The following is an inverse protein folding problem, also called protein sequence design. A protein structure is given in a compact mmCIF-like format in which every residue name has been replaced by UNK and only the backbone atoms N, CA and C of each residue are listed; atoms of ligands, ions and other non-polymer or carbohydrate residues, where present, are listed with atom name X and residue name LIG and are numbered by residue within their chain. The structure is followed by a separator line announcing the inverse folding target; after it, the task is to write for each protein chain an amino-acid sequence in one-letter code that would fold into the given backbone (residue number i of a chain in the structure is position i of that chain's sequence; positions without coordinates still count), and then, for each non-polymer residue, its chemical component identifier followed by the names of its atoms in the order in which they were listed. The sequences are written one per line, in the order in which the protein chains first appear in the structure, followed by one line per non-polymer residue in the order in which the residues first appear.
data_IF_667467588946
#
_entry.id   IF_667467588946
#
_cell.length_a   1.000
_cell.length_b   1.000
_cell.length_c   1.000
_cell.angle_alpha   90.00
_cell.angle_beta   90.00
_cell.angle_gamma   90.00
#
_symmetry.space_group_name_H-M   'P 1'
#
loop_
_entity.id
_entity.type
_entity.pdbx_description
1 polymer ?
#
# COMPACT_ATOMS: atom_id res chain seq x y z
N UNK A 1 -1.53 -4.40 28.56
CA UNK A 1 -0.86 -5.20 28.90
C UNK A 1 0.30 -5.26 29.30
N UNK A 2 0.08 -6.09 30.16
CA UNK A 2 0.74 -6.04 31.41
C UNK A 2 1.92 -7.70 31.40
N UNK A 3 3.38 -7.83 30.38
CA UNK A 3 3.64 -9.01 30.71
C UNK A 3 4.35 -9.64 32.56
N UNK A 4 4.68 -10.41 33.08
CA UNK A 4 5.00 -10.83 34.29
C UNK A 4 5.93 -11.86 33.83
N UNK A 5 7.24 -11.86 34.85
CA UNK A 5 8.51 -12.20 34.43
C UNK A 5 8.26 -13.47 35.79
N UNK A 6 8.66 -14.44 35.54
CA UNK A 6 8.48 -15.45 37.08
C UNK A 6 8.85 -14.77 38.75
N UNK A 7 10.09 -13.84 38.05
CA UNK A 7 10.79 -13.48 39.71
C UNK A 7 10.33 -11.91 40.32
N UNK A 8 9.07 -11.62 39.41
CA UNK A 8 8.75 -10.17 39.54
C UNK A 8 7.59 -10.43 40.87
N UNK A 9 8.17 -9.66 42.15
CA UNK A 9 7.24 -9.46 43.72
C UNK A 9 5.82 -8.74 42.94
N UNK A 10 4.61 -9.69 44.09
CA UNK A 10 3.42 -9.23 43.57
C UNK A 10 3.02 -7.77 43.87
N UNK A 11 3.59 -6.99 44.92
CA UNK A 11 3.50 -5.68 45.12
C UNK A 11 3.99 -4.88 43.90
N UNK A 12 5.02 -5.55 43.15
CA UNK A 12 5.60 -4.58 42.11
C UNK A 12 4.36 -5.23 40.98
N UNK A 13 3.71 -6.02 40.89
CA UNK A 13 3.05 -6.23 39.81
C UNK A 13 1.85 -5.12 40.40
N UNK A 14 1.18 -4.93 41.71
CA UNK A 14 -0.03 -4.05 42.05
C UNK A 14 0.37 -2.67 41.30
N UNK A 15 1.20 -2.59 41.64
CA UNK A 15 1.86 -0.97 41.58
C UNK A 15 1.58 -0.75 40.14
N UNK A 16 1.97 -1.57 39.06
CA UNK A 16 2.12 -0.99 37.43
C UNK A 16 0.33 -1.19 37.28
N UNK A 17 -0.10 -2.08 38.04
CA UNK A 17 -1.88 -2.28 37.39
C UNK A 17 -2.33 -1.11 37.82
N UNK A 18 -2.51 -0.56 38.60
CA UNK A 18 -2.69 0.82 39.43
C UNK A 18 -2.30 2.27 38.86
N UNK A 19 -0.99 1.98 38.10
CA UNK A 19 -0.34 3.21 37.65
C UNK A 19 -1.36 3.59 36.36
N UNK A 20 -1.75 5.26 36.27
CA UNK A 20 -2.72 5.46 35.45
C UNK A 20 -1.80 5.91 33.93
N UNK A 21 -0.78 5.66 33.76
CA UNK A 21 -0.26 5.69 32.53
C UNK A 21 -0.87 4.94 31.13
N UNK A 22 -0.93 4.87 30.04
CA UNK A 22 -1.39 4.74 29.11
C UNK A 22 -0.48 4.15 28.28
N UNK A 23 0.42 2.86 28.83
CA UNK A 23 1.19 2.36 28.61
C UNK A 23 0.61 1.26 27.92
N UNK A 24 0.79 0.73 26.05
CA UNK A 24 0.32 -0.77 25.14
C UNK A 24 0.75 -1.53 25.88
N UNK A 25 2.18 -1.46 26.26
CA UNK A 25 2.47 -2.86 27.17
C UNK A 25 3.64 -2.58 27.80
N UNK A 26 3.90 -3.05 29.30
CA UNK A 26 4.24 -2.96 30.35
C UNK A 26 5.18 -4.24 30.58
N UNK A 27 6.49 -5.09 30.40
CA UNK A 27 7.24 -5.80 31.04
C UNK A 27 7.40 -5.44 32.78
N UNK A 28 6.99 -6.42 33.63
CA UNK A 28 7.68 -6.24 35.03
C UNK A 28 8.44 -7.13 35.06
N UNK A 29 9.59 -6.78 35.36
CA UNK A 29 11.10 -8.12 35.64
C UNK A 29 11.36 -7.83 37.13
N UNK A 30 11.45 -8.53 37.91
CA UNK A 30 11.58 -8.16 39.17
C UNK A 30 11.05 -7.25 39.86
N UNK A 31 12.19 -6.03 39.95
CA UNK A 31 12.23 -5.01 40.90
C UNK A 31 12.13 -3.28 39.86
N UNK A 32 11.76 -3.85 38.49
CA UNK A 32 11.90 -3.02 37.13
C UNK A 32 10.57 -3.19 36.37
N UNK A 33 9.98 -1.91 35.84
CA UNK A 33 9.11 -1.69 34.79
C UNK A 33 9.74 -1.28 33.49
N UNK A 34 9.57 -1.97 32.73
CA UNK A 34 10.17 -1.41 31.10
C UNK A 34 8.61 -1.42 30.19
N UNK A 35 8.60 0.29 29.82
CA UNK A 35 7.19 0.01 28.81
C UNK A 35 8.27 -0.23 27.68
N UNK A 36 7.15 -0.37 26.35
CA UNK A 36 7.44 -0.75 25.03
C UNK A 36 7.06 0.35 24.37
N UNK A 37 7.97 0.98 23.84
CA UNK A 37 7.35 2.19 23.27
C UNK A 37 7.86 2.18 21.74
N UNK A 38 7.04 2.55 20.69
CA UNK A 38 7.76 3.24 19.49
C UNK A 38 8.10 4.59 19.48
N UNK A 39 9.66 4.37 19.51
CA UNK A 39 10.25 5.92 19.42
C UNK A 39 10.52 6.09 17.96
N UNK A 40 10.22 7.22 17.33
CA UNK A 40 11.14 7.65 16.22
C UNK A 40 12.29 6.96 16.39
N UNK A 41 12.54 6.08 15.09
CA UNK A 41 14.04 6.03 14.74
C UNK A 41 14.59 7.03 14.55
N UNK A 42 15.70 7.32 15.31
CA UNK A 42 16.45 8.14 14.96
C UNK A 42 16.72 8.15 13.25
N UNK A 43 16.46 9.17 12.80
CA UNK A 43 16.63 9.80 11.59
C UNK A 43 18.14 8.87 10.94
N UNK A 44 18.63 8.13 10.80
CA UNK A 44 20.29 7.42 9.56
C UNK A 44 19.68 8.40 8.54
N UNK A 45 20.55 9.15 8.37
CA UNK A 45 20.25 10.16 7.34
C UNK A 45 20.24 9.78 6.09
N UNK A 46 20.22 8.65 6.00
CA UNK A 46 19.95 7.49 4.77
C UNK A 46 21.44 7.24 4.04
N UNK A 47 21.38 6.25 3.23
CA UNK A 47 22.25 5.94 1.87
C UNK A 47 22.67 7.43 1.23
N UNK A 48 24.12 8.56 1.47
CA UNK A 48 24.25 9.14 0.65
C UNK A 48 24.83 8.70 -1.01
N UNK A 49 24.27 9.06 -2.19
CA UNK A 49 24.40 9.27 -3.54
C UNK A 49 23.51 8.37 -3.73
N UNK A 50 24.01 7.28 -4.65
CA UNK A 50 23.15 6.51 -5.60
C UNK A 50 22.88 5.03 -4.87
N UNK A 51 21.78 4.61 -4.54
CA UNK A 51 21.28 3.45 -3.99
C UNK A 51 20.15 2.80 -4.49
N UNK A 52 19.61 1.50 -4.09
CA UNK A 52 18.59 0.52 -4.12
C UNK A 52 18.56 0.13 -3.02
N UNK A 53 17.35 -0.84 -3.06
CA UNK A 53 17.17 -2.00 -1.94
C UNK A 53 17.24 -3.34 -3.10
N UNK A 54 17.96 -4.15 -2.41
CA UNK A 54 18.24 -5.41 -3.38
C UNK A 54 17.31 -6.50 -2.89
N UNK A 55 16.70 -7.19 -3.76
CA UNK A 55 16.17 -8.30 -3.47
C UNK A 55 17.03 -8.98 -2.21
N UNK A 56 15.67 -9.14 -1.06
CA UNK A 56 16.39 -10.14 -0.13
C UNK A 56 17.16 -11.65 0.09
N UNK A 57 17.87 -11.85 0.48
CA UNK A 57 18.72 -13.29 0.20
C UNK A 57 18.18 -13.99 1.51
N UNK A 58 17.62 -13.78 2.50
CA UNK A 58 17.56 -14.41 3.56
C UNK A 58 15.61 -14.37 4.29
N UNK A 59 15.09 -13.69 3.43
CA UNK A 59 13.94 -13.74 3.38
C UNK A 59 13.33 -12.82 4.81
N UNK A 60 14.31 -12.23 5.43
CA UNK A 60 14.10 -11.25 6.45
C UNK A 60 13.84 -9.87 6.13
N UNK A 61 13.21 -9.21 7.18
CA UNK A 61 12.99 -7.42 6.75
C UNK A 61 14.21 -6.83 7.67
N UNK A 62 14.78 -7.39 8.47
CA UNK A 62 16.26 -7.27 9.24
C UNK A 62 17.26 -7.27 8.26
N UNK A 63 17.42 -8.08 7.24
CA UNK A 63 18.48 -8.10 6.69
C UNK A 63 18.51 -7.33 5.45
N UNK A 64 17.34 -6.38 5.12
CA UNK A 64 17.26 -5.37 4.21
C UNK A 64 18.19 -4.19 4.66
N UNK A 65 18.79 -3.84 3.78
CA UNK A 65 20.25 -2.99 3.42
C UNK A 65 20.27 -2.24 2.07
N UNK A 66 20.35 -0.68 2.30
CA UNK A 66 20.32 0.04 0.76
C UNK A 66 22.06 -0.39 0.28
N UNK A 67 21.89 -0.63 -1.11
CA UNK A 67 23.31 -0.93 -1.63
C UNK A 67 23.60 0.00 -2.45
N UNK A 68 25.06 0.99 -2.22
CA UNK A 68 25.15 1.85 -3.32
C UNK A 68 25.34 1.25 -4.71
N UNK A 69 24.88 2.30 -5.95
CA UNK A 69 24.89 1.12 -7.23
C UNK A 69 24.96 2.42 -8.23
N UNK A 70 25.05 2.39 -9.34
CA UNK A 70 25.54 3.40 -10.29
C UNK A 70 24.41 3.50 -11.84
N UNK A 71 24.06 4.80 -12.14
CA UNK A 71 23.14 5.21 -12.72
C UNK A 71 23.07 4.83 -13.87
N UNK A 72 22.11 4.28 -14.85
CA UNK A 72 22.17 4.22 -16.19
C UNK A 72 21.69 5.14 -16.90
N UNK A 73 22.27 5.65 -17.82
CA UNK A 73 21.49 6.55 -19.03
C UNK A 73 20.39 5.85 -19.69
N UNK A 74 19.13 6.84 -19.49
CA UNK A 74 17.63 6.14 -20.43
C UNK A 74 18.07 6.11 -21.70
N UNK A 75 17.58 4.95 -22.48
CA UNK A 75 17.66 4.99 -23.79
C UNK A 75 16.10 5.67 -24.72
N UNK A 76 16.10 5.62 -26.21
CA UNK A 76 15.24 6.46 -26.55
C UNK A 76 13.51 5.43 -26.06
N UNK A 77 12.85 6.68 -26.05
CA UNK A 77 11.75 5.94 -25.28
C UNK A 77 11.73 6.15 -23.89
N UNK A 78 13.10 6.05 -22.91
CA UNK A 78 13.01 5.87 -21.58
C UNK A 78 13.16 7.24 -20.80
N UNK A 79 12.95 7.25 -19.43
CA UNK A 79 13.03 8.46 -18.75
C UNK A 79 13.76 8.01 -17.37
N UNK A 80 14.74 8.81 -17.05
CA UNK A 80 14.67 8.66 -15.31
C UNK A 80 14.79 9.48 -14.51
N UNK A 81 13.89 8.58 -13.44
CA UNK A 81 13.14 9.80 -12.57
C UNK A 81 14.30 10.10 -11.10
N UNK A 82 14.39 10.68 -10.73
CA UNK A 82 15.08 11.10 -9.22
C UNK A 82 13.70 10.52 -8.32
N UNK A 83 13.83 9.58 -7.28
CA UNK A 83 12.93 9.48 -6.48
C UNK A 83 12.69 9.98 -5.57
N UNK A 84 11.93 10.70 -5.25
CA UNK A 84 11.23 11.34 -3.64
C UNK A 84 10.23 10.34 -2.91
N UNK A 85 9.52 9.56 -3.16
CA UNK A 85 8.65 9.04 -2.35
C UNK A 85 8.24 7.69 -3.52
N UNK A 86 8.29 6.36 -2.80
CA UNK A 86 7.99 5.27 -3.35
C UNK A 86 6.60 4.77 -2.35
N UNK A 87 5.64 4.48 -3.11
CA UNK A 87 4.85 3.09 -3.10
C UNK A 87 5.11 1.94 -2.55
N UNK A 88 4.64 1.44 -1.28
CA UNK A 88 4.82 0.00 -0.47
C UNK A 88 3.12 -0.30 -0.97
N UNK A 89 3.65 -1.68 -1.56
CA UNK A 89 2.60 -2.80 -1.61
C UNK A 89 2.65 -4.19 -0.73
N UNK A 90 1.71 -4.73 -0.78
CA UNK A 90 1.98 -6.37 -0.18
C UNK A 90 2.61 -6.87 -0.95
N UNK A 91 2.50 -6.68 -2.22
CA UNK A 91 3.55 -7.49 -2.42
C UNK A 91 5.01 -7.54 -2.45
N UNK A 92 5.84 -6.23 -2.25
CA UNK A 92 6.57 -5.82 -1.66
C UNK A 92 6.87 -6.90 -0.06
N UNK A 93 6.08 -6.90 0.56
CA UNK A 93 5.96 -7.74 1.76
C UNK A 93 6.52 -9.37 1.39
N UNK A 94 5.63 -9.78 0.57
CA UNK A 94 5.74 -10.88 0.22
C UNK A 94 6.71 -11.50 -0.91
N UNK A 95 7.51 -10.14 -1.57
CA UNK A 95 8.88 -10.60 -1.60
C UNK A 95 9.83 -10.34 -1.02
N UNK A 96 10.02 -9.81 -0.05
CA UNK A 96 11.28 -9.59 0.99
C UNK A 96 10.93 -10.57 1.96
N UNK A 97 9.92 -10.92 2.20
CA UNK A 97 9.76 -12.82 3.14
C UNK A 97 9.88 -13.94 2.14
N UNK A 98 10.08 -13.92 1.15
CA UNK A 98 10.89 -15.06 -0.47
C UNK A 98 9.18 -16.12 -0.26
N UNK A 99 8.21 -15.10 -0.30
CA UNK A 99 6.32 -15.94 -0.23
C UNK A 99 5.77 -15.41 -1.63
N UNK A 100 6.56 -14.90 -2.46
CA UNK A 100 5.95 -13.98 -3.23
C UNK A 100 5.71 -15.48 -4.31
N UNK A 101 4.62 -15.47 -5.28
CA UNK A 101 4.75 -16.90 -6.37
C UNK A 101 5.38 -16.51 -7.32
N UNK A 102 6.28 -16.81 -7.72
CA UNK A 102 6.93 -16.29 -9.12
C UNK A 102 8.20 -15.53 -8.94
N UNK A 103 8.59 -15.14 -10.04
CA UNK A 103 9.33 -14.15 -10.19
C UNK A 103 9.00 -12.21 -9.63
N UNK A 104 9.21 -12.26 -8.59
CA UNK A 104 8.96 -10.76 -7.81
C UNK A 104 9.66 -9.44 -8.60
N UNK A 105 10.55 -9.70 -8.99
CA UNK A 105 11.63 -8.74 -9.50
C UNK A 105 12.17 -7.88 -8.11
N UNK A 106 12.74 -6.60 -8.18
CA UNK A 106 13.28 -5.83 -7.32
C UNK A 106 12.32 -5.14 -6.49
N UNK A 107 12.59 -5.28 -5.22
CA UNK A 107 11.68 -4.36 -4.13
C UNK A 107 10.96 -2.83 -4.86
N UNK A 108 10.08 -2.51 -4.16
CA UNK A 108 9.11 -1.32 -4.97
C UNK A 108 8.73 -1.41 -6.33
N UNK A 109 7.40 -1.02 -6.55
CA UNK A 109 6.82 -0.83 -7.61
C UNK A 109 5.92 0.45 -8.51
N UNK A 110 6.35 1.20 -7.32
CA UNK A 110 6.06 2.75 -7.91
C UNK A 110 6.75 3.99 -7.36
N UNK A 111 6.29 5.03 -7.93
CA UNK A 111 6.97 6.32 -7.19
C UNK A 111 6.32 7.39 -7.69
N UNK A 112 7.11 8.46 -7.08
CA UNK A 112 6.92 9.51 -7.53
C UNK A 112 8.08 10.08 -6.82
N UNK A 113 8.40 11.32 -8.18
CA UNK A 113 9.63 12.24 -8.10
C UNK A 113 9.24 13.13 -9.32
N UNK A 114 10.98 13.16 -10.01
CA UNK A 114 11.45 14.62 -11.06
C UNK A 114 12.05 13.74 -11.92
N UNK A 115 11.90 14.23 -13.21
CA UNK A 115 12.44 13.63 -14.35
C UNK A 115 13.80 14.04 -14.59
N UNK A 116 15.42 13.60 -13.99
CA UNK A 116 16.57 14.41 -14.43
C UNK A 116 16.96 13.86 -15.28
N UNK A 117 16.29 13.13 -16.62
CA UNK A 117 16.97 12.64 -17.82
C UNK A 117 16.45 11.89 -18.46
N UNK A 118 16.61 11.96 -19.90
CA UNK A 118 15.19 11.83 -20.84
C UNK A 118 16.23 11.15 -22.19
N UNK A 119 15.67 10.01 -22.57
CA UNK A 119 16.31 9.18 -23.63
C UNK A 119 16.45 9.43 -25.35
N UNK A 120 15.71 10.71 -25.33
CA UNK A 120 15.48 10.98 -26.20
C UNK A 120 15.25 12.44 -26.92
N UNK A 121 15.72 13.28 -27.35
CA UNK A 121 15.06 14.32 -28.12
C UNK A 121 13.42 14.73 -28.13
N UNK A 122 12.65 13.70 -28.19
CA UNK A 122 11.19 13.85 -28.72
C UNK A 122 10.46 12.85 -27.43
N UNK A 123 11.07 12.90 -26.11
CA UNK A 123 10.30 12.69 -25.08
C UNK A 123 9.29 13.26 -24.88
N UNK A 124 8.03 13.11 -24.37
CA UNK A 124 6.90 13.67 -24.23
C UNK A 124 7.15 14.12 -22.56
N UNK A 125 8.59 14.08 -21.86
CA UNK A 125 8.81 14.74 -20.32
C UNK A 125 9.93 15.47 -20.81
N UNK A 126 10.23 16.30 -20.09
CA UNK A 126 11.25 17.54 -19.83
C UNK A 126 11.92 17.22 -18.30
N UNK A 127 13.75 17.36 -18.26
CA UNK A 127 14.03 17.24 -16.75
C UNK A 127 13.54 18.55 -15.99
N UNK A 128 13.24 18.08 -14.74
CA UNK A 128 12.44 18.87 -13.91
C UNK A 128 10.84 18.75 -13.69
N UNK A 129 10.66 18.04 -14.54
CA UNK A 129 9.11 17.58 -14.59
C UNK A 129 8.83 16.37 -13.12
N UNK A 130 7.65 17.21 -12.49
CA UNK A 130 7.35 16.23 -11.68
C UNK A 130 6.38 15.65 -12.02
N UNK A 131 6.32 14.26 -11.69
CA UNK A 131 5.88 13.01 -12.36
C UNK A 131 5.78 11.86 -11.21
N UNK A 132 4.80 11.00 -11.08
CA UNK A 132 4.81 9.52 -10.56
C UNK A 132 4.83 8.13 -11.92
N UNK A 133 5.09 7.20 -11.53
CA UNK A 133 5.56 5.73 -12.66
C UNK A 133 5.13 4.91 -11.56
N UNK A 134 4.94 3.54 -12.71
CA UNK A 134 4.53 2.12 -12.54
C UNK A 134 6.23 1.69 -12.99
N UNK A 135 6.97 1.62 -11.51
CA UNK A 135 8.38 0.63 -11.78
C UNK A 135 8.31 0.00 -11.28
N UNK A 136 9.69 -1.46 -11.44
CA UNK A 136 9.71 -2.12 -10.76
C UNK A 136 11.40 -1.67 -10.23
N UNK A 137 11.44 -1.73 -9.16
CA UNK A 137 12.78 -1.54 -8.13
C UNK A 137 12.55 -0.05 -7.45
N UNK A 138 11.44 0.45 -7.45
CA UNK A 138 11.26 1.78 -6.96
C UNK A 138 11.77 2.01 -5.63
N UNK A 139 11.98 1.28 -4.61
CA UNK A 139 12.89 1.56 -3.17
C UNK A 139 14.60 1.85 -3.83
N UNK A 140 15.02 2.59 -4.46
CA UNK A 140 16.05 3.19 -4.77
C UNK A 140 15.65 4.61 -5.01
N UNK A 141 17.00 5.80 -5.23
CA UNK A 141 17.01 6.63 -5.07
C UNK A 141 17.05 7.35 -6.52
N UNK A 142 17.35 6.34 -7.66
CA UNK A 142 16.49 6.68 -9.08
C UNK A 142 16.64 5.43 -9.72
N UNK A 143 15.89 5.56 -10.87
CA UNK A 143 14.56 4.96 -11.96
C UNK A 143 14.61 5.15 -12.95
N UNK A 144 15.46 4.26 -13.81
CA UNK A 144 14.73 4.42 -15.54
C UNK A 144 13.60 3.47 -15.79
N UNK A 145 12.64 4.05 -16.45
CA UNK A 145 11.50 3.29 -16.78
C UNK A 145 10.88 3.87 -18.23
N UNK A 146 10.11 3.41 -18.80
CA UNK A 146 9.77 3.56 -20.20
C UNK A 146 8.68 4.58 -19.69
N UNK A 147 8.60 5.35 -21.01
CA UNK A 147 7.68 6.79 -20.66
C UNK A 147 6.39 6.18 -20.79
N UNK A 148 6.07 5.45 -21.28
CA UNK A 148 4.42 5.16 -21.35
C UNK A 148 3.75 4.54 -19.81
N UNK A 149 4.63 4.23 -18.73
CA UNK A 149 4.48 3.95 -17.55
C UNK A 149 4.72 5.10 -16.40
N UNK A 150 4.68 6.04 -17.07
CA UNK A 150 5.03 7.56 -16.34
C UNK A 150 4.10 8.53 -17.00
N UNK A 151 3.35 9.61 -15.89
CA UNK A 151 2.16 10.21 -15.62
C UNK A 151 3.00 11.85 -14.97
N UNK A 152 2.27 13.06 -15.81
CA UNK A 152 3.12 13.90 -14.58
C UNK A 152 1.93 14.32 -13.72
N UNK A 153 2.57 14.75 -12.57
CA UNK A 153 1.83 14.54 -11.18
C UNK A 153 1.02 15.94 -11.55
N UNK A 154 -0.21 16.09 -11.38
CA UNK A 154 -0.89 17.73 -11.28
C UNK A 154 -0.60 17.80 -10.21
N UNK A 155 -0.10 19.49 -9.79
CA UNK A 155 0.43 20.07 -8.66
C UNK A 155 -0.31 20.05 -7.27
N UNK A 156 -1.77 20.28 -7.95
CA UNK A 156 -2.67 19.57 -6.44
C UNK A 156 -2.48 18.55 -5.70
N UNK A 157 -1.53 17.58 -6.48
CA UNK A 157 -1.55 16.23 -6.15
C UNK A 157 -0.56 16.00 -5.29
N UNK A 158 -0.98 15.94 -3.90
CA UNK A 158 0.51 15.40 -3.14
C UNK A 158 1.58 14.13 -3.86
N UNK A 159 2.75 14.67 -3.15
CA UNK A 159 3.86 13.69 -3.68
C UNK A 159 3.31 12.64 -3.39
N UNK A 160 3.58 12.49 -1.96
CA UNK A 160 3.57 11.31 -1.34
C UNK A 160 1.99 10.30 -1.36
N UNK A 161 1.13 10.62 -1.74
CA UNK A 161 -0.40 10.65 -2.58
C UNK A 161 0.06 9.68 -3.72
N UNK A 162 0.45 10.47 -4.61
CA UNK A 162 1.00 10.33 -6.17
C UNK A 162 1.84 9.06 -5.72
N UNK A 163 2.59 8.92 -5.13
CA UNK A 163 3.48 7.55 -5.29
C UNK A 163 2.43 6.44 -5.09
N UNK A 164 1.79 6.44 -4.24
CA UNK A 164 0.35 5.28 -3.77
C UNK A 164 -0.98 4.83 -5.11
N UNK A 165 -0.60 5.47 -5.85
CA UNK A 165 -1.47 5.48 -7.23
C UNK A 165 -1.45 4.79 -7.93
N UNK A 166 -0.14 4.19 -8.95
CA UNK A 166 -0.16 3.74 -10.41
C UNK A 166 -0.44 2.14 -9.77
N UNK A 167 0.46 1.76 -9.07
CA UNK A 167 -0.37 0.10 -9.12
C UNK A 167 -1.71 -0.21 -8.91
N UNK A 168 -2.42 0.05 -7.81
CA UNK A 168 -3.77 0.33 -7.32
C UNK A 168 -4.60 0.58 -8.66
N UNK A 169 -4.62 1.52 -9.32
CA UNK A 169 -5.51 2.16 -10.17
C UNK A 169 -5.43 0.78 -11.03
N UNK A 170 -4.06 1.11 -11.34
CA UNK A 170 -3.61 -0.10 -13.11
C UNK A 170 -4.66 -1.08 -12.40
N UNK A 171 -4.74 -1.72 -11.29
CA UNK A 171 -5.05 -2.97 -11.30
C UNK A 171 -6.62 -3.21 -10.86
N UNK A 172 -7.33 -1.69 -10.53
CA UNK A 172 -8.22 -1.84 -10.63
C UNK A 172 -8.91 -1.57 -11.86
N UNK A 173 -8.31 -0.58 -12.83
CA UNK A 173 -8.66 -0.34 -13.87
C UNK A 173 -8.74 -2.08 -14.68
N UNK A 174 -7.61 -2.51 -14.66
CA UNK A 174 -7.75 -3.87 -15.90
C UNK A 174 -9.01 -4.82 -15.31
N UNK A 175 -8.64 -4.91 -13.80
CA UNK A 175 -10.09 -5.92 -13.23
C UNK A 175 -11.82 -5.68 -13.85
N UNK A 176 -11.79 -3.80 -13.51
CA UNK A 176 -12.83 -3.75 -13.86
C UNK A 176 -13.30 -3.54 -15.10
N UNK A 177 -12.36 -2.80 -16.24
CA UNK A 177 -12.59 -1.96 -17.39
C UNK A 177 -11.96 -3.29 -18.28
N UNK A 178 -11.25 -3.49 -18.55
CA UNK A 178 -10.59 -4.57 -19.53
C UNK A 178 -11.04 -5.95 -19.28
N UNK A 179 -11.35 -6.91 -18.03
CA UNK A 179 -11.58 -8.16 -17.86
C UNK A 179 -13.14 -7.68 -17.74
N UNK A 180 -13.88 -7.44 -16.47
CA UNK A 180 -15.01 -7.12 -15.77
C UNK A 180 -16.12 -6.44 -17.39
N UNK A 181 -15.45 -5.74 -17.91
CA UNK A 181 -16.23 -4.96 -18.96
C UNK A 181 -17.72 -4.06 -17.97
N UNK A 182 -17.04 -3.19 -17.01
CA UNK A 182 -18.58 -2.84 -16.11
C UNK A 182 -19.18 -1.96 -16.55
N UNK A 183 -20.53 -1.52 -16.31
CA UNK A 183 -21.52 -0.85 -16.75
C UNK A 183 -22.17 -0.54 -15.62
N UNK A 184 -23.00 0.69 -16.24
CA UNK A 184 -24.12 1.54 -15.46
C UNK A 184 -24.56 0.35 -14.99
N UNK A 185 -24.97 0.76 -13.70
CA UNK A 185 -26.34 -0.65 -12.89
C UNK A 185 -25.74 -1.74 -12.77
N UNK A 186 -24.46 -2.08 -13.21
CA UNK A 186 -24.28 -3.42 -12.54
C UNK A 186 -23.67 -3.72 -11.21
N UNK A 187 -23.60 -4.48 -9.93
CA UNK A 187 -24.01 -4.62 -8.83
C UNK A 187 -22.55 -5.15 -8.80
N UNK A 188 -21.72 -4.79 -8.18
CA UNK A 188 -20.16 -4.89 -7.96
C UNK A 188 -19.79 -5.49 -6.53
N UNK A 189 -19.50 -6.27 -6.27
CA UNK A 189 -18.91 -6.74 -4.65
C UNK A 189 -17.10 -6.44 -5.24
N UNK A 190 -16.58 -5.54 -4.05
CA UNK A 190 -15.14 -5.37 -3.87
C UNK A 190 -14.90 -6.01 -2.74
N UNK A 191 -14.18 -7.18 -2.26
CA UNK A 191 -13.21 -7.38 -1.33
C UNK A 191 -12.37 -6.69 -0.76
N UNK A 192 -12.33 -6.50 0.75
CA UNK A 192 -10.77 -4.89 1.40
C UNK A 192 -10.91 -3.91 0.49
N UNK A 193 -12.62 -3.19 0.62
CA UNK A 193 -12.75 -2.19 -0.27
C UNK A 193 -12.20 -0.92 0.37
N UNK A 194 -11.62 -1.02 1.87
CA UNK A 194 -10.84 -0.20 2.17
C UNK A 194 -9.13 0.13 1.91
N UNK A 195 -9.23 -0.86 0.86
CA UNK A 195 -7.49 -1.16 0.36
C UNK A 195 -7.48 -0.46 -0.44
N UNK A 196 -6.03 -0.24 -0.72
CA UNK A 196 -5.50 0.56 -2.34
C UNK A 196 -6.11 0.43 -3.45
N UNK A 197 -6.12 -1.35 -3.79
CA UNK A 197 -6.77 -1.27 -5.27
C UNK A 197 -8.33 -1.56 -4.76
N UNK A 198 -9.28 -1.35 -2.99
CA UNK A 198 -10.23 -1.38 -3.12
C UNK A 198 -11.17 0.12 -3.46
N UNK A 199 -10.14 1.15 -2.38
CA UNK A 199 -10.16 2.40 -3.06
C UNK A 199 -10.27 2.76 -4.17
N UNK A 200 -9.58 2.19 -5.34
CA UNK A 200 -9.56 2.63 -6.88
C UNK A 200 -10.76 1.96 -7.34
N UNK A 201 -10.98 0.64 -7.24
CA UNK A 201 -12.31 -0.09 -7.44
C UNK A 201 -13.29 0.83 -7.42
N UNK A 202 -13.45 1.12 -6.27
CA UNK A 202 -14.40 1.86 -5.53
C UNK A 202 -15.04 3.42 -6.53
N UNK A 203 -13.94 4.11 -7.03
CA UNK A 203 -13.73 5.07 -7.55
C UNK A 203 -14.44 4.87 -8.67
N UNK A 204 -13.71 3.58 -9.97
CA UNK A 204 -13.78 3.62 -11.15
C UNK A 204 -15.40 2.89 -11.44
N UNK A 205 -16.15 1.98 -10.41
CA UNK A 205 -17.39 1.85 -10.51
C UNK A 205 -18.46 2.75 -10.00
N UNK A 206 -18.09 3.91 -9.39
CA UNK A 206 -18.67 5.25 -8.80
C UNK A 206 -18.50 5.76 -10.13
N UNK A 207 -17.70 6.16 -10.68
CA UNK A 207 -17.70 6.65 -12.11
C UNK A 207 -18.55 6.39 -13.53
N UNK A 208 -18.66 4.73 -13.20
CA UNK A 208 -19.11 4.30 -13.99
C UNK A 208 -20.99 4.31 -13.80
N UNK A 209 -21.19 4.71 -13.02
CA UNK A 209 -22.62 4.32 -11.99
C UNK A 209 -23.46 3.11 -11.90
N UNK A 210 -22.38 1.75 -10.97
CA UNK A 210 -22.73 0.85 -10.68
C UNK A 210 -23.08 0.48 -9.18
N UNK A 211 -23.43 0.31 -8.90
CA UNK A 211 -24.08 -0.54 -7.75
C UNK A 211 -23.04 -1.02 -6.32
N UNK A 212 -22.25 -0.38 -5.75
CA UNK A 212 -21.34 -0.34 -5.20
C UNK A 212 -21.70 -1.30 -3.83
N UNK A 213 -20.88 -2.93 -3.67
CA UNK A 213 -21.27 -3.72 -2.16
C UNK A 213 -19.69 -3.22 -1.87
N UNK A 214 -19.25 -2.86 -0.87
CA UNK A 214 -17.81 -3.25 -0.33
C UNK A 214 -17.83 -3.60 1.14
N UNK A 215 -17.10 -4.90 1.28
CA UNK A 215 -16.41 -5.79 2.52
C UNK A 215 -15.37 -4.87 2.65
N UNK A 216 -15.38 -4.81 4.27
CA UNK A 216 -14.25 -4.49 5.22
C UNK A 216 -14.31 -5.18 6.79
N UNK A 217 -13.26 -6.07 7.04
CA UNK A 217 -12.78 -6.50 8.67
C UNK A 217 -12.84 -6.02 9.77
N UNK A 218 -12.80 -4.66 9.80
CA UNK A 218 -13.12 -3.94 11.17
C UNK A 218 -14.00 -2.57 11.17
N UNK A 219 -14.85 -2.36 12.37
CA UNK A 219 -15.51 -1.42 12.30
C UNK A 219 -14.80 0.11 11.91
N UNK A 220 -13.96 0.63 12.39
CA UNK A 220 -13.35 1.49 11.53
C UNK A 220 -13.42 1.75 10.21
N UNK A 221 -12.57 0.55 9.72
CA UNK A 221 -12.55 0.55 8.55
C UNK A 221 -14.24 0.55 7.49
N UNK A 222 -15.05 -0.08 8.38
CA UNK A 222 -16.55 0.10 7.51
C UNK A 222 -17.28 1.19 7.58
N UNK A 223 -16.63 2.02 8.66
CA UNK A 223 -17.42 3.72 8.44
C UNK A 223 -16.39 4.24 8.26
N UNK A 224 -14.93 4.49 7.87
CA UNK A 224 -15.16 5.22 6.54
C UNK A 224 -15.48 4.50 5.46
N UNK A 225 -15.72 3.53 5.03
CA UNK A 225 -16.53 3.16 3.51
C UNK A 225 -17.83 3.43 3.81
N UNK A 226 -18.75 3.62 4.82
CA UNK A 226 -19.74 4.56 4.75
C UNK A 226 -19.75 6.22 4.37
N UNK A 227 -18.36 6.66 5.15
CA UNK A 227 -18.10 8.48 4.74
C UNK A 227 -17.85 8.48 3.47
N UNK A 228 -17.67 7.33 2.50
CA UNK A 228 -17.61 8.02 1.18
C UNK A 228 -18.42 7.67 0.54
N UNK A 229 -19.81 7.16 0.34
CA UNK A 229 -21.17 7.65 0.31
C UNK A 229 -21.08 6.30 -1.19
N UNK A 230 -22.33 6.11 -1.13
CA UNK A 230 -22.68 5.42 -2.29
C UNK A 230 -22.07 4.36 -2.50
N UNK A 231 -22.21 3.07 -1.12
CA UNK A 231 -21.16 1.82 -0.65
C UNK A 231 -22.11 1.04 -0.11
N UNK A 232 -22.77 0.42 -0.18
CA UNK A 232 -23.15 -0.95 0.50
C UNK A 232 -22.14 -1.91 1.37
N UNK A 233 -21.86 -1.36 2.66
CA UNK A 233 -20.82 -2.12 3.66
C UNK A 233 -21.94 -3.47 4.20
N UNK A 234 -20.35 -4.20 4.07
CA UNK A 234 -20.66 -5.54 4.47
C UNK A 234 -19.40 -5.90 5.31
N UNK A 235 -19.53 -6.78 6.34
CA UNK A 235 -18.52 -7.36 7.31
C UNK A 235 -17.87 -8.62 6.44
N UNK A 236 -16.49 -8.73 6.39
CA UNK A 236 -15.95 -9.39 5.82
C UNK A 236 -15.66 -10.62 6.86
N UNK A 237 -16.09 -10.29 7.97
CA UNK A 237 -15.49 -11.84 8.93
C UNK A 237 -16.26 -12.44 9.48
N UNK A 238 -18.23 -12.04 9.28
CA UNK A 238 -18.97 -12.88 8.66
C UNK A 238 -19.05 -13.59 7.83
N UNK A 239 -19.65 -14.90 7.69
CA UNK A 239 -19.99 -15.34 6.08
C UNK A 239 -21.74 -14.52 5.94
N UNK A 240 -22.49 -13.89 6.55
CA UNK A 240 -23.49 -13.40 6.73
C UNK A 240 -23.97 -12.01 5.49
N UNK A 241 -22.60 -11.78 4.99
CA UNK A 241 -22.61 -10.79 3.49
C UNK A 241 -23.27 -11.59 2.67
N UNK A 242 -23.13 -12.63 2.21
CA UNK A 242 -23.77 -13.16 1.02
C UNK A 242 -25.33 -13.41 1.27
N UNK A 243 -25.93 -13.59 2.52
CA UNK A 243 -27.15 -13.95 3.00
C UNK A 243 -27.87 -12.30 2.64
N UNK A 244 -27.25 -11.45 3.06
CA UNK A 244 -27.50 -9.36 3.30
C UNK A 244 -27.73 -9.11 1.90
N UNK A 245 -26.76 -9.60 0.98
CA UNK A 245 -26.60 -9.45 -0.85
C UNK A 245 -28.01 -10.22 -1.25
N UNK A 246 -27.82 -11.19 -1.51
CA UNK A 246 -28.71 -12.28 -1.88
C UNK A 246 -30.40 -11.70 -1.26
N UNK A 247 -30.85 -11.15 -0.25
CA UNK A 247 -32.13 -10.67 0.51
C UNK A 247 -32.12 -9.01 -0.16
N UNK A 248 -30.98 -8.18 -0.27
CA UNK A 248 -31.24 -7.28 -0.54
C UNK A 248 -31.36 -6.76 -2.12
N UNK A 249 -31.06 -7.76 -3.30
CA UNK A 249 -30.74 -7.78 -4.94
C UNK A 249 -32.14 -8.53 -4.85
N UNK A 250 -32.84 -8.90 -4.26
CA UNK A 250 -34.05 -10.00 -4.54
C UNK A 250 -33.45 -11.58 -4.96
N UNK A 251 -32.63 -12.15 -4.51
CA UNK A 251 -32.31 -13.36 -5.18
C UNK A 251 -31.32 -13.30 -6.28
N UNK A 252 -31.82 -12.15 -6.93
CA UNK A 252 -30.41 -12.15 -8.45
C UNK A 252 -28.65 -12.06 -7.17
N UNK A 253 -28.41 -11.50 -6.39
CA UNK A 253 -26.89 -11.64 -6.72
C UNK A 253 -26.32 -10.68 -7.39
N UNK A 254 -24.72 -10.47 -7.45
CA UNK A 254 -24.05 -9.40 -8.24
C UNK A 254 -23.50 -9.90 -9.47
N UNK A 255 -23.50 -9.06 -10.10
CA UNK A 255 -22.78 -9.16 -11.88
C UNK A 255 -21.01 -9.45 -11.08
N UNK A 256 -20.57 -8.73 -10.74
CA UNK A 256 -19.30 -8.99 -11.01
C UNK A 256 -18.60 -8.90 -9.43
N UNK A 257 -17.65 -9.77 -8.60
CA UNK A 257 -16.98 -9.35 -7.60
C UNK A 257 -15.42 -9.24 -8.00
N UNK A 258 -15.20 -8.15 -7.26
CA UNK A 258 -13.66 -8.01 -6.99
C UNK A 258 -12.79 -8.21 -6.09
N UNK A 259 -12.05 -9.75 -6.32
CA UNK A 259 -11.10 -10.32 -4.75
C UNK A 259 -9.93 -10.14 -5.02
N UNK A 260 -9.35 -9.30 -4.25
CA UNK A 260 -8.39 -9.00 -4.01
C UNK A 260 -7.42 -9.56 -2.94
N UNK A 261 -8.04 -10.50 -2.56
CA UNK A 261 -7.46 -11.53 -1.48
C UNK A 261 -6.38 -12.77 -1.74
#
# INVERSE_FOLDING_TARGET
TIRINEDSSPQRVAQEVLRPENETLVIVDRDQSQAMRLLPLPTDPGPVGVFHLPKSTDGSISGLQFKSTSRRAPRAGEVEIRVATAGMNFRDVLNVLRRYPGEAGPPGCECAGEIVSVGSQHSRFQIGDSVFALVAGSFASHVTVREEFVVHRPSKLDQQVAAGIPLAWVTAKLALETRANIKCGDKILIHQASGGVGCAAMAIAKDVGADIWGTAGTESKRQFLSQLGGVNVLDSRTPDFSEAILRKTNGRGLDVVVNSL
#
